data_IF_581603858205
#
_entry.id   IF_581603858205
#
_cell.length_a   1.000
_cell.length_b   1.000
_cell.length_c   1.000
_cell.angle_alpha   90.00
_cell.angle_beta   90.00
_cell.angle_gamma   90.00
#
_symmetry.space_group_name_H-M   'P 1'
#
loop_
_entity.id
_entity.type
_entity.pdbx_description
1 polymer ?
#
# COMPACT_ATOMS: atom_id res chain seq x y z
N UNK A 1 -55.58 35.54 25.44
CA UNK A 1 -56.85 35.79 26.39
C UNK A 1 -57.54 34.67 26.15
N UNK A 2 -58.39 33.80 27.30
CA UNK A 2 -58.68 33.63 28.25
C UNK A 2 -59.01 32.61 28.66
N UNK A 3 -58.48 31.34 29.42
CA UNK A 3 -58.55 30.39 30.79
C UNK A 3 -60.04 29.54 30.04
N UNK A 4 -59.99 28.22 29.71
CA UNK A 4 -60.51 27.65 31.12
C UNK A 4 -61.74 27.11 31.63
N UNK A 5 -62.29 25.92 31.80
CA UNK A 5 -63.09 25.17 32.85
C UNK A 5 -64.43 23.96 31.57
N UNK A 6 -64.44 23.16 32.75
CA UNK A 6 -64.10 21.96 33.35
C UNK A 6 -65.50 20.82 33.31
N UNK A 7 -65.18 19.81 33.25
CA UNK A 7 -66.08 18.77 33.66
C UNK A 7 -67.44 18.57 32.95
N UNK A 8 -68.19 17.19 32.93
CA UNK A 8 -68.14 16.06 33.77
C UNK A 8 -68.87 14.55 32.71
N UNK A 9 -68.22 13.24 32.82
CA UNK A 9 -69.05 12.79 33.46
C UNK A 9 -70.25 11.62 31.77
N UNK A 10 -69.02 10.56 31.55
CA UNK A 10 -70.01 9.70 30.52
C UNK A 10 -69.93 8.04 31.43
N UNK A 11 -70.72 7.86 32.09
CA UNK A 11 -70.95 6.30 32.38
C UNK A 11 -70.41 4.93 31.20
N UNK A 12 -70.23 3.59 31.42
CA UNK A 12 -70.82 3.03 32.35
C UNK A 12 -70.73 1.32 31.35
N UNK A 13 -69.74 0.73 31.89
CA UNK A 13 -69.27 -0.90 31.26
C UNK A 13 -68.34 -1.57 31.89
N UNK A 14 -68.50 -2.51 32.99
CA UNK A 14 -67.94 -3.59 33.41
C UNK A 14 -67.36 -4.87 32.11
N UNK A 15 -66.38 -4.87 32.33
CA UNK A 15 -66.05 -6.09 32.84
C UNK A 15 -66.00 -7.36 31.56
N UNK A 16 -64.65 -8.41 31.34
CA UNK A 16 -63.33 -8.30 31.15
C UNK A 16 -63.01 -9.76 30.08
N UNK A 17 -62.14 -9.85 29.45
CA UNK A 17 -61.04 -10.29 29.21
C UNK A 17 -61.21 -12.11 28.65
N UNK A 18 -60.70 -12.63 27.63
CA UNK A 18 -59.96 -13.34 27.60
C UNK A 18 -59.82 -13.62 26.56
N UNK A 19 -58.56 -12.98 25.67
CA UNK A 19 -57.52 -13.33 24.68
C UNK A 19 -56.60 -13.69 24.40
N UNK A 20 -56.77 -15.52 24.12
CA UNK A 20 -55.04 -15.82 24.44
C UNK A 20 -54.07 -15.60 23.17
N UNK A 21 -53.61 -14.60 23.29
CA UNK A 21 -52.48 -14.17 22.20
C UNK A 21 -50.61 -14.72 22.45
N UNK A 22 -50.50 -15.61 21.64
CA UNK A 22 -49.37 -16.13 21.19
C UNK A 22 -48.10 -15.42 21.32
N UNK A 23 -47.58 -15.15 21.88
CA UNK A 23 -46.14 -14.13 21.91
C UNK A 23 -45.13 -15.34 21.35
N UNK A 24 -44.54 -14.82 20.21
CA UNK A 24 -43.34 -15.62 19.95
C UNK A 24 -42.29 -15.27 20.59
N UNK A 25 -41.43 -15.82 21.13
CA UNK A 25 -39.90 -15.06 21.72
C UNK A 25 -39.00 -15.21 20.39
N UNK A 26 -38.83 -13.94 20.88
CA UNK A 26 -37.78 -13.51 19.91
C UNK A 26 -35.97 -14.05 20.38
N UNK A 27 -35.58 -15.50 20.66
CA UNK A 27 -34.31 -15.56 21.22
C UNK A 27 -32.77 -14.61 20.38
N UNK A 28 -32.86 -13.41 21.40
CA UNK A 28 -31.57 -12.97 21.12
C UNK A 28 -30.49 -13.69 21.85
N UNK A 29 -29.51 -13.54 20.31
CA UNK A 29 -28.38 -14.28 20.04
C UNK A 29 -27.18 -13.14 20.98
N UNK A 30 -26.06 -14.39 21.73
CA UNK A 30 -25.19 -13.77 22.58
C UNK A 30 -24.10 -14.17 21.90
N UNK A 31 -24.36 -13.58 20.85
CA UNK A 31 -22.63 -13.36 19.97
C UNK A 31 -22.20 -11.85 20.33
N UNK A 32 -21.49 -11.68 21.77
CA UNK A 32 -20.76 -10.12 21.92
C UNK A 32 -19.64 -10.11 20.69
N UNK A 33 -20.02 -9.56 19.83
CA UNK A 33 -18.53 -8.84 19.20
C UNK A 33 -17.80 -8.06 20.01
N UNK A 34 -16.81 -8.57 20.53
CA UNK A 34 -15.43 -7.67 20.84
C UNK A 34 -15.51 -7.03 20.17
N UNK A 35 -15.34 -5.28 19.99
CA UNK A 35 -14.64 -4.44 19.51
C UNK A 35 -13.23 -4.94 19.47
N UNK A 36 -12.59 -4.97 18.73
CA UNK A 36 -11.05 -5.19 18.77
C UNK A 36 -10.39 -3.55 18.94
N UNK A 37 -10.43 -3.50 20.14
CA UNK A 37 -9.67 -1.82 20.80
C UNK A 37 -8.21 -2.00 19.71
N UNK A 38 -8.06 -0.44 18.53
CA UNK A 38 -7.22 -0.84 17.84
C UNK A 38 -5.86 -0.48 18.52
N UNK A 39 -4.99 -1.91 18.08
CA UNK A 39 -3.94 -2.23 18.56
C UNK A 39 -2.97 -1.54 18.97
N UNK A 40 -2.78 -0.75 20.13
CA UNK A 40 -1.52 0.42 20.15
C UNK A 40 -0.14 0.17 18.67
N UNK A 41 0.69 1.07 18.32
CA UNK A 41 1.29 0.90 17.31
C UNK A 41 2.73 0.51 18.32
N UNK A 42 3.74 -0.43 17.87
CA UNK A 42 4.58 -1.39 18.99
C UNK A 42 5.69 0.00 18.82
N UNK A 43 6.31 -0.10 19.83
CA UNK A 43 7.54 1.19 20.41
C UNK A 43 8.68 1.05 19.69
N UNK A 44 9.20 -0.05 19.06
CA UNK A 44 9.77 -0.37 17.90
C UNK A 44 9.24 0.18 16.37
N UNK A 45 8.38 0.19 15.83
CA UNK A 45 7.73 0.71 14.77
C UNK A 45 7.44 2.62 14.92
N UNK A 46 7.02 2.94 16.08
CA UNK A 46 7.02 4.50 16.31
C UNK A 46 8.69 4.76 16.69
N UNK A 47 9.91 4.32 17.28
CA UNK A 47 11.14 4.62 16.90
C UNK A 47 11.62 4.81 15.54
N UNK A 48 11.11 3.40 14.74
CA UNK A 48 11.61 3.70 13.18
C UNK A 48 10.94 4.63 12.73
N UNK A 49 9.14 5.47 12.46
CA UNK A 49 9.28 6.18 12.12
C UNK A 49 9.77 7.74 12.55
N UNK A 50 10.00 7.57 13.81
CA UNK A 50 10.43 8.91 14.51
C UNK A 50 12.10 9.36 13.87
N UNK A 51 13.10 8.18 13.53
CA UNK A 51 14.27 8.18 13.08
C UNK A 51 13.85 8.53 11.66
N UNK A 52 13.23 8.04 10.90
CA UNK A 52 12.80 8.26 9.09
C UNK A 52 12.51 10.23 9.22
N UNK A 53 11.78 10.24 10.08
CA UNK A 53 10.94 11.59 10.37
C UNK A 53 12.19 12.54 10.56
N UNK A 54 12.75 12.35 11.68
CA UNK A 54 13.95 12.85 11.99
C UNK A 54 15.48 13.05 10.73
N UNK A 55 15.54 12.14 9.96
CA UNK A 55 16.25 11.90 8.82
C UNK A 55 15.51 13.07 7.78
N UNK A 56 14.39 12.22 7.48
CA UNK A 56 13.93 13.04 6.32
C UNK A 56 14.19 14.73 6.39
N UNK A 57 13.54 15.21 7.62
CA UNK A 57 13.93 17.05 8.51
C UNK A 57 15.61 17.23 8.44
N UNK A 58 16.38 16.09 8.44
CA UNK A 58 17.73 16.57 9.08
C UNK A 58 18.58 16.68 7.40
N UNK A 59 17.78 15.86 6.31
CA UNK A 59 18.65 15.97 5.23
C UNK A 59 18.17 16.79 3.76
N UNK A 60 16.78 17.55 4.74
CA UNK A 60 15.89 17.98 3.80
C UNK A 60 17.15 19.37 3.12
N UNK A 61 17.61 20.11 3.78
CA UNK A 61 18.22 21.11 2.98
C UNK A 61 19.90 20.97 2.36
N UNK A 62 20.13 20.24 3.24
CA UNK A 62 21.58 19.23 2.40
C UNK A 62 21.36 18.83 0.94
N UNK A 63 19.96 17.96 0.55
CA UNK A 63 19.06 17.30 -0.37
C UNK A 63 19.03 18.51 -1.61
N UNK A 64 18.62 19.84 -1.03
CA UNK A 64 18.29 20.96 -1.99
C UNK A 64 19.59 21.37 -2.35
N UNK A 65 20.29 21.35 -1.16
CA UNK A 65 21.59 21.89 -1.60
C UNK A 65 22.40 21.60 -2.85
N UNK A 66 22.21 20.29 -2.73
CA UNK A 66 22.61 18.72 -3.68
C UNK A 66 22.13 19.49 -5.43
N UNK A 67 20.75 19.28 -5.05
CA UNK A 67 19.79 19.70 -6.28
C UNK A 67 20.44 21.20 -6.95
N UNK A 68 20.28 21.52 -6.21
CA UNK A 68 20.93 23.62 -6.73
C UNK A 68 21.93 23.65 -7.48
N UNK A 69 22.77 22.25 -7.13
CA UNK A 69 24.50 22.65 -7.58
C UNK A 69 24.69 21.52 -8.57
N UNK A 70 23.64 20.89 -9.16
CA UNK A 70 23.63 19.73 -9.97
C UNK A 70 24.98 18.85 -9.67
N UNK A 71 24.68 18.08 -7.94
CA UNK A 71 25.87 17.78 -7.68
C UNK A 71 26.18 16.01 -8.59
N UNK A 72 27.00 15.49 -8.68
CA UNK A 72 27.63 14.19 -9.00
C UNK A 72 26.50 12.66 -8.53
N UNK A 73 27.13 11.81 -9.18
CA UNK A 73 26.20 10.32 -8.48
C UNK A 73 27.29 10.23 -7.21
N UNK A 74 28.04 10.38 -6.88
CA UNK A 74 29.15 10.25 -5.89
C UNK A 74 28.38 10.86 -5.05
N UNK A 75 28.53 12.17 -4.61
CA UNK A 75 28.05 13.14 -3.83
C UNK A 75 26.47 12.72 -3.14
N UNK A 76 25.94 12.69 -4.28
CA UNK A 76 24.53 11.95 -4.37
C UNK A 76 24.41 10.72 -3.48
N UNK A 77 25.38 9.50 -3.77
CA UNK A 77 25.93 8.45 -2.87
C UNK A 77 26.26 8.78 -1.61
N UNK A 78 26.59 9.86 -1.12
CA UNK A 78 26.92 9.84 0.03
C UNK A 78 25.76 10.42 0.85
N UNK A 79 25.13 11.30 0.65
CA UNK A 79 23.82 11.66 1.38
C UNK A 79 23.06 10.37 1.21
N UNK A 80 22.51 9.43 -0.11
CA UNK A 80 21.94 8.34 0.41
C UNK A 80 22.18 7.38 1.31
N UNK A 81 23.79 6.92 1.47
CA UNK A 81 24.45 6.17 2.43
C UNK A 81 24.41 6.83 3.87
N UNK A 82 24.29 8.34 4.08
CA UNK A 82 23.75 8.30 5.56
C UNK A 82 22.20 8.64 5.76
N UNK A 83 21.61 8.23 4.56
CA UNK A 83 20.41 8.43 5.16
C UNK A 83 20.01 7.29 5.62
N UNK A 84 20.04 6.36 4.55
CA UNK A 84 19.81 4.57 4.82
C UNK A 84 20.56 4.41 6.01
N UNK A 85 21.65 4.93 6.98
CA UNK A 85 22.12 4.80 8.02
C UNK A 85 21.31 5.30 9.16
N UNK A 86 21.09 7.03 9.41
CA UNK A 86 20.90 7.70 10.13
C UNK A 86 18.94 7.47 10.00
N UNK A 87 18.59 7.39 8.90
CA UNK A 87 17.13 7.56 8.40
C UNK A 87 16.22 6.28 8.78
N UNK A 88 17.09 5.36 7.91
CA UNK A 88 16.58 3.94 7.51
C UNK A 88 16.71 2.99 9.03
N UNK A 89 17.59 3.36 9.55
CA UNK A 89 18.69 1.94 10.76
C UNK A 89 19.57 1.18 10.00
N UNK A 90 19.85 0.76 8.99
CA UNK A 90 20.76 -0.02 8.45
C UNK A 90 22.54 0.55 9.04
N UNK A 91 22.34 -0.26 9.47
CA UNK A 91 24.48 -0.45 9.91
C UNK A 91 25.28 -0.67 8.57
N UNK A 92 26.38 0.37 8.15
CA UNK A 92 26.84 0.75 7.31
C UNK A 92 27.68 -0.28 6.93
N UNK A 93 28.44 -1.23 7.84
CA UNK A 93 29.42 -2.31 7.61
C UNK A 93 28.73 -3.84 7.88
N UNK A 94 27.69 -3.67 8.43
CA UNK A 94 26.83 -5.31 8.19
C UNK A 94 25.65 -5.29 7.32
N UNK A 95 24.91 -3.94 6.99
CA UNK A 95 23.44 -4.14 6.40
C UNK A 95 23.91 -3.91 5.00
N UNK A 96 24.94 -2.94 4.79
CA UNK A 96 24.92 -2.68 3.08
C UNK A 96 26.04 -3.10 2.67
N UNK A 97 26.56 -3.83 1.32
CA UNK A 97 27.62 -4.18 1.09
C UNK A 97 27.76 -3.46 -0.52
N UNK A 98 28.95 -3.23 -0.98
CA UNK A 98 29.26 -2.47 -2.12
C UNK A 98 29.85 -3.23 -3.32
N UNK A 99 29.81 -4.68 -2.47
CA UNK A 99 30.70 -5.96 -3.55
C UNK A 99 29.77 -5.84 -4.94
N UNK A 100 28.50 -5.20 -5.21
CA UNK A 100 28.19 -5.27 -6.54
C UNK A 100 28.20 -3.80 -7.40
N UNK A 101 29.16 -2.81 -7.11
CA UNK A 101 29.63 -1.80 -7.40
C UNK A 101 30.34 -2.17 -8.57
N UNK A 102 30.14 -1.95 -9.66
CA UNK A 102 30.97 -2.19 -10.90
C UNK A 102 30.93 -0.91 -11.96
N UNK A 103 32.15 -0.41 -12.07
CA UNK A 103 31.61 1.16 -13.20
C UNK A 103 30.92 1.38 -13.44
N UNK A 104 29.44 1.82 -12.50
CA UNK A 104 27.88 2.42 -12.79
C UNK A 104 27.32 1.60 -13.74
N UNK A 105 28.08 0.42 -14.35
CA UNK A 105 27.07 -0.64 -14.46
C UNK A 105 26.07 -1.77 -14.00
N UNK A 106 26.15 -1.52 -12.74
CA UNK A 106 25.81 -2.60 -11.42
C UNK A 106 24.69 -1.26 -10.40
N UNK A 107 24.33 -2.48 -9.58
CA UNK A 107 23.83 -1.48 -8.03
C UNK A 107 25.06 -1.26 -7.47
N UNK A 108 24.64 -0.02 -6.70
CA UNK A 108 25.62 0.51 -5.67
C UNK A 108 26.02 0.14 -4.61
N UNK A 109 24.62 -0.73 -4.12
CA UNK A 109 24.31 -1.28 -2.90
C UNK A 109 23.58 -2.55 -2.50
N UNK A 110 24.10 -3.60 -2.33
CA UNK A 110 23.19 -4.60 -1.48
C UNK A 110 22.59 -4.13 -0.40
N UNK A 111 21.26 -4.44 0.01
CA UNK A 111 21.09 -4.27 1.30
C UNK A 111 21.17 -5.97 2.02
N UNK A 112 21.52 -5.95 3.37
CA UNK A 112 21.70 -7.71 4.09
C UNK A 112 20.79 -7.16 5.17
N UNK A 113 19.92 -8.30 5.70
CA UNK A 113 18.91 -8.55 6.81
C UNK A 113 19.19 -10.09 7.50
N UNK A 114 19.42 -9.80 8.42
CA UNK A 114 20.15 -11.31 9.25
C UNK A 114 21.04 -11.83 8.26
N UNK A 115 22.10 -10.96 7.71
CA UNK A 115 23.19 -11.60 6.65
C UNK A 115 22.70 -12.26 5.55
N UNK A 116 21.39 -11.93 4.95
CA UNK A 116 20.64 -12.20 3.95
C UNK A 116 20.85 -11.22 2.96
N UNK A 117 20.92 -11.09 1.55
CA UNK A 117 20.69 -9.88 0.81
C UNK A 117 19.08 -10.30 0.37
N UNK A 118 18.59 -8.89 0.59
CA UNK A 118 17.40 -9.18 0.64
C UNK A 118 16.45 -7.78 -0.65
N UNK A 119 17.54 -6.52 -1.15
CA UNK A 119 17.25 -5.28 -1.70
C UNK A 119 18.62 -5.26 -2.60
N UNK A 120 18.58 -4.34 -3.54
CA UNK A 120 19.37 -4.00 -4.06
C UNK A 120 18.92 -2.19 -4.48
N UNK A 121 20.18 -1.21 -4.35
CA UNK A 121 19.92 0.40 -4.44
C UNK A 121 20.81 0.47 -5.55
N UNK A 122 20.15 1.42 -6.50
CA UNK A 122 20.77 2.12 -7.45
C UNK A 122 20.64 3.68 -7.07
N UNK A 123 21.56 4.64 -7.52
CA UNK A 123 21.64 5.49 -7.08
C UNK A 123 22.03 6.61 -8.21
N UNK A 124 21.88 7.13 -8.46
CA UNK A 124 21.38 8.27 -9.59
C UNK A 124 21.95 9.65 -9.18
N UNK A 125 22.62 10.29 -10.20
CA UNK A 125 22.81 11.85 -10.08
C UNK A 125 21.33 12.74 -9.17
N UNK A 126 21.38 13.73 -8.60
CA UNK A 126 20.51 14.29 -8.07
C UNK A 126 19.31 14.81 -9.04
N UNK A 127 20.21 15.48 -10.16
CA UNK A 127 18.98 16.37 -11.60
C UNK A 127 18.84 15.00 -12.60
N UNK A 128 19.07 13.63 -12.11
CA UNK A 128 18.49 12.70 -12.93
C UNK A 128 17.28 12.73 -12.59
N UNK A 129 16.90 12.30 -13.88
CA UNK A 129 15.26 12.01 -13.83
C UNK A 129 15.21 10.70 -14.16
N UNK A 130 14.77 9.40 -12.80
CA UNK A 130 14.81 8.06 -12.98
C UNK A 130 13.64 7.44 -14.28
N UNK A 131 14.10 6.72 -14.08
CA UNK A 131 13.80 5.80 -15.48
C UNK A 131 13.83 4.49 -15.47
N UNK A 132 13.06 3.72 -16.49
CA UNK A 132 12.52 2.42 -16.87
C UNK A 132 14.32 1.41 -17.40
N UNK A 133 15.28 2.66 -17.76
CA UNK A 133 16.65 2.02 -18.16
C UNK A 133 17.48 1.98 -16.61
N UNK A 134 17.50 2.68 -16.03
CA UNK A 134 18.08 2.93 -14.70
C UNK A 134 17.53 1.44 -13.70
N UNK A 135 16.38 1.07 -13.97
CA UNK A 135 15.96 0.02 -13.37
C UNK A 135 16.08 -1.27 -13.35
N UNK A 136 16.76 -1.56 -15.32
CA UNK A 136 16.97 -2.38 -15.86
C UNK A 136 17.95 -2.84 -15.55
N UNK A 137 19.24 -1.65 -14.91
CA UNK A 137 20.59 -2.46 -14.35
C UNK A 137 20.62 -3.00 -13.49
N UNK A 138 19.29 -3.05 -12.16
CA UNK A 138 19.44 -3.49 -11.13
C UNK A 138 18.57 -4.88 -11.38
N UNK A 139 17.63 -4.44 -12.31
CA UNK A 139 17.04 -6.27 -12.47
C UNK A 139 17.53 -7.54 -12.63
N UNK A 140 18.90 -7.37 -13.50
CA UNK A 140 19.79 -8.19 -14.11
C UNK A 140 20.21 -9.00 -12.91
N UNK A 141 20.86 -8.22 -11.91
CA UNK A 141 21.44 -8.79 -10.24
C UNK A 141 20.25 -9.54 -9.48
N UNK A 142 19.12 -8.43 -9.40
CA UNK A 142 17.69 -9.25 -8.77
C UNK A 142 17.53 -10.65 -9.11
N UNK A 143 17.28 -10.51 -10.69
CA UNK A 143 17.13 -11.86 -11.58
C UNK A 143 18.07 -12.78 -11.17
N UNK A 144 19.61 -13.02 -11.41
CA UNK A 144 20.46 -13.32 -11.21
C UNK A 144 20.84 -14.03 -9.33
N UNK A 145 20.65 -13.12 -8.83
CA UNK A 145 20.57 -13.57 -7.17
C UNK A 145 19.37 -14.00 -6.62
N UNK A 146 18.68 -14.17 -7.15
CA UNK A 146 16.92 -13.97 -6.53
C UNK A 146 16.67 -12.97 -5.31
N UNK A 147 17.21 -11.69 -5.80
CA UNK A 147 17.30 -11.12 -5.12
C UNK A 147 15.05 -10.27 -5.44
N UNK A 148 14.37 -10.17 -4.71
CA UNK A 148 12.85 -9.37 -5.08
C UNK A 148 12.44 -7.69 -5.08
N UNK A 149 13.74 -7.35 -4.28
CA UNK A 149 13.39 -5.76 -3.74
C UNK A 149 14.63 -5.26 -4.51
N UNK A 150 14.08 -4.34 -5.31
CA UNK A 150 14.87 -2.82 -5.82
C UNK A 150 14.49 -1.17 -5.81
N UNK A 151 15.82 -0.55 -5.58
CA UNK A 151 15.46 0.61 -4.54
C UNK A 151 16.05 1.56 -5.99
N UNK A 152 15.18 2.27 -6.75
CA UNK A 152 15.83 3.52 -7.67
C UNK A 152 16.10 4.83 -7.07
N UNK A 153 17.37 5.72 -6.80
CA UNK A 153 16.85 6.90 -6.13
C UNK A 153 17.73 7.68 -6.78
N UNK A 154 17.53 9.38 -6.35
CA UNK A 154 18.79 10.26 -6.53
C UNK A 154 18.45 10.98 -5.79
N UNK A 155 18.18 10.40 -4.59
CA UNK A 155 18.26 11.49 -3.06
C UNK A 155 17.15 12.13 -3.01
N UNK A 156 16.40 12.59 -4.04
CA UNK A 156 14.79 13.60 -3.86
C UNK A 156 13.99 12.17 -4.02
N UNK A 157 13.75 11.78 -5.11
CA UNK A 157 12.78 10.96 -5.45
C UNK A 157 13.60 9.09 -5.02
N UNK A 158 12.44 8.38 -4.00
CA UNK A 158 12.80 7.12 -4.20
C UNK A 158 11.84 6.07 -4.64
N UNK A 159 11.80 5.55 -5.02
CA UNK A 159 11.36 4.31 -6.10
C UNK A 159 11.27 2.81 -5.32
N UNK A 160 10.52 2.26 -5.10
CA UNK A 160 10.85 0.68 -4.52
C UNK A 160 9.90 -0.13 -5.39
N UNK A 161 10.85 -0.94 -6.21
CA UNK A 161 10.26 -2.19 -6.69
C UNK A 161 10.00 -3.46 -6.32
N UNK A 162 9.18 -4.19 -6.52
CA UNK A 162 9.17 -5.41 -6.00
C UNK A 162 9.20 -6.22 -7.43
N UNK A 163 10.30 -7.54 -7.55
CA UNK A 163 10.09 -8.58 -8.68
C UNK A 163 9.49 -9.75 -8.39
N UNK A 164 8.71 -10.64 -8.89
CA UNK A 164 8.16 -11.44 -8.92
C UNK A 164 8.82 -12.42 -10.36
N UNK A 165 8.85 -13.62 -9.34
CA UNK A 165 9.71 -14.10 -10.70
C UNK A 165 8.57 -14.96 -11.45
N UNK A 166 9.27 -15.68 -12.98
CA UNK A 166 8.91 -15.90 -13.40
C UNK A 166 9.03 -15.93 -15.41
N UNK A 167 7.93 -16.10 -16.00
CA UNK A 167 8.71 -16.48 -17.72
C UNK A 167 7.23 -15.37 -18.18
N UNK A 168 7.13 -13.92 -18.05
CA UNK A 168 8.24 -13.33 -18.02
C UNK A 168 8.45 -12.69 -16.72
N UNK A 169 9.81 -12.30 -15.96
CA UNK A 169 9.44 -11.72 -14.79
C UNK A 169 8.74 -10.47 -14.63
N UNK A 170 7.84 -9.93 -13.64
CA UNK A 170 6.97 -9.12 -13.10
C UNK A 170 7.71 -8.15 -12.60
N UNK A 171 7.63 -6.78 -12.77
CA UNK A 171 8.29 -5.84 -12.07
C UNK A 171 7.49 -4.67 -11.40
N UNK A 172 6.92 -4.64 -10.10
CA UNK A 172 5.69 -3.67 -9.69
C UNK A 172 6.54 -2.36 -8.70
N UNK A 173 5.75 -1.54 -9.11
CA UNK A 173 6.28 -0.59 -8.58
C UNK A 173 5.54 -0.31 -7.38
N UNK A 174 6.26 -0.65 -6.33
CA UNK A 174 5.16 -0.62 -4.84
C UNK A 174 4.77 0.46 -4.35
N UNK A 175 5.88 1.57 -4.39
CA UNK A 175 5.73 2.68 -3.92
C UNK A 175 6.58 3.85 -4.48
N UNK A 176 6.66 5.05 -4.32
CA UNK A 176 7.51 6.39 -4.65
C UNK A 176 7.15 7.17 -3.81
N UNK A 177 8.47 8.07 -3.58
CA UNK A 177 7.84 9.57 -2.64
C UNK A 177 9.38 10.37 -3.12
N UNK A 178 8.70 11.92 -3.05
CA UNK A 178 9.72 12.53 -3.29
C UNK A 178 10.10 13.84 -1.97
N UNK A 179 11.24 13.44 -1.42
CA UNK A 179 11.71 14.35 -0.12
C UNK A 179 11.23 16.10 -0.35
N UNK A 180 11.38 16.10 -1.83
CA UNK A 180 11.50 17.95 -1.98
C UNK A 180 10.00 18.27 -2.34
N UNK A 181 9.23 17.34 -2.99
CA UNK A 181 7.64 17.69 -3.16
C UNK A 181 6.88 18.56 -2.16
N UNK A 182 6.06 19.37 -2.17
CA UNK A 182 5.07 19.57 -1.75
C UNK A 182 3.87 18.41 -1.13
N UNK A 183 4.04 18.24 0.22
CA UNK A 183 3.21 17.41 0.70
C UNK A 183 3.57 17.39 2.31
N UNK A 184 2.74 16.47 3.64
CA UNK A 184 2.93 16.15 4.64
C UNK A 184 3.99 15.33 4.87
N UNK A 185 5.00 15.51 5.95
CA UNK A 185 5.88 15.34 6.53
C UNK A 185 5.44 13.43 7.14
N UNK A 186 3.91 13.38 7.47
CA UNK A 186 3.38 12.24 7.69
C UNK A 186 3.76 11.04 6.82
N UNK A 187 3.04 11.73 5.55
CA UNK A 187 2.66 10.98 4.46
C UNK A 187 3.82 10.53 3.89
N UNK A 188 5.28 11.27 4.02
CA UNK A 188 6.84 10.39 3.35
C UNK A 188 7.20 9.85 4.87
N UNK A 189 7.22 10.20 5.43
CA UNK A 189 7.38 8.68 6.38
C UNK A 189 6.68 7.43 6.65
N UNK A 190 5.26 7.47 6.22
CA UNK A 190 4.51 6.27 5.91
C UNK A 190 4.88 5.93 4.89
N UNK A 191 5.48 6.07 3.74
CA UNK A 191 5.73 5.53 2.70
C UNK A 191 7.42 5.14 3.03
N UNK A 192 8.15 6.20 3.33
CA UNK A 192 9.90 5.50 4.18
C UNK A 192 10.01 4.27 4.87
N UNK A 193 8.97 4.51 5.62
CA UNK A 193 9.06 3.77 6.69
C UNK A 193 9.30 2.40 6.29
N UNK A 194 8.32 1.50 5.28
CA UNK A 194 8.51 0.16 4.48
C UNK A 194 10.34 0.13 4.20
N UNK A 195 11.01 0.93 3.99
CA UNK A 195 12.39 0.77 3.41
C UNK A 195 13.30 0.65 4.88
N UNK A 196 12.44 0.87 5.74
CA UNK A 196 13.38 0.79 7.29
C UNK A 196 13.78 -0.84 7.43
N UNK A 197 14.83 -0.91 8.42
CA UNK A 197 15.69 -2.24 8.61
C UNK A 197 14.68 -2.76 9.22
N UNK A 198 13.38 -2.06 10.28
CA UNK A 198 12.72 -2.67 10.90
C UNK A 198 11.47 -3.48 10.19
N UNK A 199 11.15 -2.51 9.47
CA UNK A 199 10.33 -3.11 8.61
C UNK A 199 10.30 -3.82 7.80
N UNK A 200 12.05 -4.25 7.09
CA UNK A 200 12.33 -5.22 6.23
C UNK A 200 12.44 -6.36 7.13
N UNK A 201 12.97 -6.34 8.08
CA UNK A 201 12.97 -7.51 9.39
C UNK A 201 11.62 -8.69 9.53
N UNK A 202 10.81 -7.32 9.55
CA UNK A 202 9.11 -7.89 10.05
C UNK A 202 8.71 -8.14 8.61
N UNK A 203 9.06 -8.28 7.37
CA UNK A 203 8.17 -8.38 5.92
C UNK A 203 7.25 -7.77 5.77
N UNK A 204 6.90 -6.62 6.79
CA UNK A 204 5.72 -5.26 6.03
C UNK A 204 6.09 -4.95 4.85
N UNK A 205 7.16 -4.62 4.40
CA UNK A 205 7.17 -4.43 2.92
C UNK A 205 6.41 -5.49 1.88
N UNK A 206 6.75 -6.63 2.11
CA UNK A 206 6.12 -7.73 1.78
C UNK A 206 4.35 -7.57 2.10
N UNK A 207 3.81 -7.08 2.78
CA UNK A 207 2.29 -7.43 3.13
C UNK A 207 1.80 -5.85 2.59
N UNK A 208 2.91 -4.88 2.32
CA UNK A 208 2.38 -3.73 1.35
C UNK A 208 2.05 -3.80 0.17
N UNK A 209 3.28 -5.12 -0.59
CA UNK A 209 3.04 -4.98 -1.61
C UNK A 209 1.94 -6.21 -2.36
N UNK A 210 1.61 -7.66 -1.27
CA UNK A 210 0.91 -8.07 -1.80
C UNK A 210 -0.77 -7.35 -1.45
N UNK A 211 -1.03 -6.59 -0.94
CA UNK A 211 -2.04 -6.01 -0.43
C UNK A 211 -1.97 -5.14 -1.90
N UNK A 212 -1.17 -4.02 -2.29
CA UNK A 212 -1.35 -3.19 -3.48
C UNK A 212 -1.19 -4.01 -4.61
N UNK A 213 -0.46 -5.37 -4.88
CA UNK A 213 -0.51 -6.62 -6.20
C UNK A 213 -2.08 -7.20 -6.23
N UNK A 214 -2.57 -7.26 -5.09
CA UNK A 214 -4.26 -8.10 -4.99
C UNK A 214 -5.14 -6.74 -5.24
N UNK A 215 -5.13 -5.26 -5.09
CA UNK A 215 -5.47 -4.86 -5.45
C UNK A 215 -5.38 -4.13 -6.86
N UNK A 216 -4.66 -4.42 -7.54
CA UNK A 216 -3.73 -3.61 -8.72
C UNK A 216 -5.48 -3.69 -10.03
N UNK A 217 -5.31 -2.52 -10.85
CA UNK A 217 -6.07 -2.43 -11.67
C UNK A 217 -6.04 -4.28 -12.72
N UNK A 218 -4.97 -5.11 -12.69
CA UNK A 218 -4.92 -6.23 -13.77
C UNK A 218 -5.88 -7.29 -12.46
N UNK A 219 -5.14 -7.23 -10.62
CA UNK A 219 -5.98 -8.54 -10.21
C UNK A 219 -7.07 -7.65 -10.11
N UNK A 220 -7.54 -6.69 -10.38
CA UNK A 220 -9.25 -6.47 -10.30
C UNK A 220 -10.03 -7.20 -11.19
N UNK A 221 -9.54 -6.65 -12.69
CA UNK A 221 -9.96 -6.70 -13.94
C UNK A 221 -10.05 -8.47 -13.78
N UNK A 222 -9.28 -9.10 -13.41
CA UNK A 222 -9.36 -10.96 -13.78
C UNK A 222 -10.42 -11.11 -12.47
N UNK A 223 -10.49 -10.42 -11.54
CA UNK A 223 -11.64 -10.87 -10.44
C UNK A 223 -13.31 -10.45 -11.04
N UNK A 224 -12.94 -9.06 -11.97
CA UNK A 224 -14.25 -8.68 -12.26
C UNK A 224 -15.03 -9.40 -13.30
N UNK A 225 -14.02 -10.90 -14.27
CA UNK A 225 -14.57 -11.45 -15.03
C UNK A 225 -14.40 -12.87 -14.62
N UNK A 226 -14.57 -12.99 -13.18
CA UNK A 226 -14.69 -14.44 -12.81
C UNK A 226 -16.35 -14.94 -12.60
N UNK A 227 -16.44 -16.15 -12.53
CA UNK A 227 -17.88 -16.77 -13.11
C UNK A 227 -19.13 -16.00 -11.98
N UNK A 228 -18.08 -15.58 -10.39
CA UNK A 228 -19.07 -15.40 -9.51
C UNK A 228 -19.19 -13.82 -9.31
N UNK A 229 -18.14 -13.30 -9.77
CA UNK A 229 -18.35 -11.83 -10.24
C UNK A 229 -19.73 -11.31 -11.45
N UNK A 230 -19.35 -12.04 -12.10
CA UNK A 230 -20.18 -12.27 -13.32
C UNK A 230 -21.52 -12.60 -13.26
N UNK A 231 -21.79 -13.79 -12.47
CA UNK A 231 -23.53 -13.80 -12.32
C UNK A 231 -23.71 -13.04 -11.00
N UNK A 232 -22.97 -12.42 -10.25
CA UNK A 232 -23.79 -10.69 -9.74
C UNK A 232 -24.16 -9.91 -10.42
N UNK A 233 -23.11 -9.54 -11.41
CA UNK A 233 -23.89 -8.65 -12.74
C UNK A 233 -24.81 -8.78 -12.67
N UNK A 234 -24.88 -10.11 -13.34
CA UNK A 234 -25.85 -10.54 -14.17
C UNK A 234 -27.42 -10.59 -13.45
N UNK A 235 -27.43 -11.00 -11.90
CA UNK A 235 -28.23 -11.00 -11.17
C UNK A 235 -28.60 -9.59 -10.96
N UNK A 236 -27.88 -8.45 -10.99
CA UNK A 236 -28.23 -6.91 -10.40
C UNK A 236 -28.87 -6.30 -11.89
N UNK A 237 -28.27 -6.60 -12.99
CA UNK A 237 -29.23 -6.32 -14.26
C UNK A 237 -30.48 -6.90 -14.64
N UNK A 238 -30.72 -8.04 -13.97
CA UNK A 238 -31.89 -8.77 -14.15
C UNK A 238 -33.03 -7.96 -12.92
N UNK A 239 -32.09 -7.60 -11.40
CA UNK A 239 -33.13 -6.92 -10.58
C UNK A 239 -33.46 -5.50 -10.98
N UNK A 240 -32.75 -4.82 -12.07
CA UNK A 240 -32.87 -3.32 -12.36
C UNK A 240 -33.64 -3.32 -13.76
N UNK A 241 -33.51 -4.06 -14.47
CA UNK A 241 -33.79 -4.44 -15.76
C UNK A 241 -35.23 -4.96 -16.49
N UNK A 242 -35.36 -6.41 -15.56
CA UNK A 242 -36.15 -7.21 -15.97
C UNK A 242 -35.25 -8.32 -16.71
N UNK A 243 -34.43 -7.69 -17.28
CA UNK A 243 -33.54 -8.61 -18.63
C UNK A 243 -32.77 -9.32 -18.23
N UNK A 244 -32.70 -10.73 -18.36
CA UNK A 244 -31.65 -11.67 -18.28
C UNK A 244 -30.46 -11.99 -18.87
N UNK A 245 -29.64 -11.03 -19.09
CA UNK A 245 -28.31 -11.16 -19.98
C UNK A 245 -27.41 -12.28 -19.36
N UNK A 246 -26.97 -12.74 -20.48
CA UNK A 246 -25.90 -14.11 -20.68
C UNK A 246 -24.71 -13.70 -20.08
N UNK A 247 -24.28 -14.52 -19.41
CA UNK A 247 -22.68 -14.60 -18.42
C UNK A 247 -21.80 -14.31 -19.51
N UNK A 248 -21.98 -15.03 -20.92
CA UNK A 248 -20.79 -14.43 -21.63
C UNK A 248 -20.66 -13.33 -22.19
N UNK A 249 -22.06 -13.06 -22.43
CA UNK A 249 -22.13 -11.59 -23.08
C UNK A 249 -21.65 -10.23 -22.28
N UNK A 250 -21.92 -10.37 -21.04
CA UNK A 250 -21.22 -9.52 -19.61
C UNK A 250 -19.99 -9.63 -19.62
N UNK A 251 -19.15 -11.03 -19.64
CA UNK A 251 -17.63 -11.55 -19.81
C UNK A 251 -17.13 -10.46 -21.57
N UNK A 252 -17.90 -10.48 -22.48
CA UNK A 252 -17.67 -9.67 -23.59
C UNK A 252 -17.49 -8.22 -23.33
N UNK A 253 -18.75 -7.88 -22.70
CA UNK A 253 -18.61 -6.20 -22.47
C UNK A 253 -17.76 -5.88 -21.31
N UNK A 254 -17.72 -6.31 -20.25
CA UNK A 254 -16.43 -6.14 -19.81
C UNK A 254 -15.01 -6.22 -20.52
N UNK A 255 -14.87 -6.92 -21.24
CA UNK A 255 -13.32 -7.44 -21.79
C UNK A 255 -12.96 -6.10 -22.71
N UNK A 256 -14.84 -5.47 -23.67
CA UNK A 256 -14.59 -4.83 -24.77
C UNK A 256 -14.50 -3.08 -25.08
N UNK A 257 -15.62 -3.02 -23.36
CA UNK A 257 -16.02 -1.60 -23.44
C UNK A 257 -15.86 -0.87 -22.07
N UNK A 258 -15.27 -1.71 -21.08
CA UNK A 258 -15.35 -1.35 -19.78
C UNK A 258 -13.94 -1.47 -19.02
N UNK A 259 -13.15 -2.65 -19.15
CA UNK A 259 -11.80 -2.43 -18.79
C UNK A 259 -11.30 -2.30 -19.55
N UNK A 260 -9.92 -1.68 -19.23
CA UNK A 260 -8.71 -1.28 -20.18
C UNK A 260 -8.39 -1.94 -20.48
N UNK A 261 -7.67 -2.07 -22.24
CA UNK A 261 -6.90 -3.28 -22.64
C UNK A 261 -5.24 -3.26 -21.92
N UNK A 262 -4.88 -2.31 -21.43
CA UNK A 262 -3.23 -2.38 -20.75
C UNK A 262 -4.14 -3.33 -19.72
N UNK A 263 -4.96 -3.80 -19.16
CA UNK A 263 -4.99 -4.71 -17.76
C UNK A 263 -5.32 -6.06 -17.76
N UNK A 264 -5.77 -6.00 -19.40
CA UNK A 264 -6.55 -7.73 -19.35
C UNK A 264 -4.79 -8.21 -20.12
N UNK A 265 -4.27 -8.02 -20.33
CA UNK A 265 -2.74 -8.67 -20.54
C UNK A 265 -1.44 -8.94 -19.18
#
# INVERSE_FOLDING_TARGET
>A
MSEQTLSTSGATGDSPENGNGVIVKMNENPGTKKSSTPRATPKWETAARDRVKAAIRRYSKPLADLVARDANEGDTRLLVTDFLCDGLGYDKYEDLTTEYQVKGEFADYGIRIDKQLVAFIEVKRCSQKLNVRHLRQVQMYAVNEGVEWMVLTNGQVWQVYHMTGGLPVTVDLVFDVDLLAEGSAASKVDSLFYLSKDAFKRRLIDDLWKARAATSGRSLAQVLQSDAVVDAIRKEVRRQTGHNAEGKEICRILREEVIGTDLLT
#
